data_IF_846234575976
#
_entry.id   IF_846234575976
#
_cell.length_a   1.000
_cell.length_b   1.000
_cell.length_c   1.000
_cell.angle_alpha   90.00
_cell.angle_beta   90.00
_cell.angle_gamma   90.00
#
_symmetry.space_group_name_H-M   'P 1'
#
loop_
_entity.id
_entity.type
_entity.pdbx_description
1 polymer ?
#
# COMPACT_ATOMS: atom_id res chain seq x y z
N UNK A 1 -0.52 -27.24 5.99
CA UNK A 1 0.48 -27.27 5.70
C UNK A 1 1.18 -26.36 6.10
N UNK A 2 2.61 -26.78 6.81
CA UNK A 2 2.91 -26.18 7.76
C UNK A 2 4.01 -25.28 7.15
N UNK A 3 3.92 -23.79 7.52
CA UNK A 3 4.65 -22.85 7.37
C UNK A 3 6.24 -22.43 7.85
N UNK A 4 6.86 -23.47 7.79
CA UNK A 4 8.80 -23.33 8.46
C UNK A 4 8.93 -21.84 8.45
N UNK A 5 8.67 -21.16 8.84
CA UNK A 5 9.23 -19.51 9.31
C UNK A 5 10.71 -19.78 9.85
N UNK A 6 12.07 -19.92 9.26
CA UNK A 6 13.09 -20.36 9.73
C UNK A 6 13.80 -18.55 9.95
N UNK A 7 13.73 -18.52 11.57
CA UNK A 7 13.97 -16.88 12.12
C UNK A 7 15.19 -17.38 11.71
N UNK A 8 16.20 -16.48 11.24
CA UNK A 8 17.89 -16.21 11.38
C UNK A 8 17.86 -14.81 11.84
N UNK A 9 18.18 -14.85 13.13
CA UNK A 9 18.50 -13.19 13.73
C UNK A 9 19.85 -13.20 13.90
N UNK A 10 20.72 -12.87 13.29
CA UNK A 10 22.11 -12.29 13.10
C UNK A 10 22.57 -11.02 13.58
N UNK A 11 22.80 -10.54 15.36
CA UNK A 11 22.82 -8.73 15.79
C UNK A 11 24.65 -8.79 14.99
N UNK A 12 24.87 -8.49 13.98
CA UNK A 12 26.66 -7.78 13.88
C UNK A 12 26.72 -6.35 13.78
N UNK A 13 27.07 -5.83 14.69
CA UNK A 13 27.29 -4.25 14.68
C UNK A 13 28.58 -3.82 13.65
N UNK A 14 27.85 -3.81 12.32
CA UNK A 14 29.31 -2.87 11.51
C UNK A 14 28.72 -1.43 11.78
N UNK A 15 29.86 -0.66 11.52
CA UNK A 15 29.97 1.00 11.80
C UNK A 15 30.19 1.09 9.92
N UNK A 16 29.82 2.41 10.08
CA UNK A 16 30.01 2.84 8.69
C UNK A 16 31.70 2.81 8.18
N UNK A 17 32.28 2.79 7.12
CA UNK A 17 33.49 2.87 6.88
C UNK A 17 33.60 4.36 6.55
N UNK A 18 35.22 4.46 7.39
CA UNK A 18 35.94 5.97 6.93
C UNK A 18 35.98 6.52 5.54
N UNK A 19 36.59 5.88 4.88
CA UNK A 19 37.33 6.01 3.53
C UNK A 19 36.94 4.84 2.44
N UNK A 20 36.93 5.16 1.13
CA UNK A 20 37.00 4.11 0.23
C UNK A 20 38.05 3.32 0.24
N UNK A 21 39.11 3.13 1.15
CA UNK A 21 40.21 2.28 0.95
C UNK A 21 39.84 0.91 2.41
N UNK A 22 39.01 1.94 3.00
CA UNK A 22 38.11 0.55 4.25
C UNK A 22 37.50 -0.58 3.91
N UNK A 23 36.78 0.44 2.87
CA UNK A 23 35.60 -0.81 2.26
C UNK A 23 36.52 -1.97 1.45
N UNK A 24 37.44 -1.53 0.65
CA UNK A 24 38.32 -2.50 0.14
C UNK A 24 39.09 -3.85 1.00
N UNK A 25 40.04 -2.63 1.64
CA UNK A 25 40.91 -3.53 2.53
C UNK A 25 40.60 -4.20 3.52
N UNK A 26 39.77 -3.65 4.25
CA UNK A 26 39.51 -4.27 5.75
C UNK A 26 38.66 -5.58 5.29
N UNK A 27 38.83 -6.65 5.71
CA UNK A 27 38.17 -8.17 6.04
C UNK A 27 36.66 -8.28 5.82
N UNK A 28 36.33 -7.65 6.95
CA UNK A 28 34.70 -7.43 7.09
C UNK A 28 34.18 -6.65 5.96
N UNK A 29 34.16 -5.80 5.27
CA UNK A 29 34.13 -4.81 4.28
C UNK A 29 34.24 -5.96 3.25
N UNK A 30 35.96 -6.42 2.74
CA UNK A 30 36.22 -6.97 1.47
C UNK A 30 35.36 -8.74 1.52
N UNK A 31 34.90 -8.89 2.49
CA UNK A 31 34.22 -10.36 2.52
C UNK A 31 32.65 -10.52 2.22
N UNK A 32 31.73 -8.55 2.24
CA UNK A 32 30.83 -8.72 2.24
C UNK A 32 30.53 -8.41 0.99
N UNK A 33 31.79 -7.11 -0.04
CA UNK A 33 31.68 -6.61 -1.22
C UNK A 33 32.16 -6.67 -2.36
N UNK A 34 32.84 -7.96 -1.73
CA UNK A 34 34.54 -8.63 -3.09
C UNK A 34 33.62 -10.08 -3.25
N UNK A 35 33.04 -10.18 -4.26
CA UNK A 35 32.35 -10.88 -5.18
C UNK A 35 32.96 -11.44 -6.85
N UNK A 36 33.76 -11.84 -7.12
CA UNK A 36 34.64 -12.39 -7.61
C UNK A 36 33.79 -11.93 -9.37
N UNK A 37 32.32 -12.46 -9.21
CA UNK A 37 31.32 -11.99 -10.52
C UNK A 37 30.33 -10.39 -10.07
N UNK A 38 30.63 -10.02 -9.35
CA UNK A 38 29.73 -8.27 -8.97
C UNK A 38 30.84 -7.48 -8.15
N UNK A 39 31.61 -6.83 -8.60
CA UNK A 39 32.59 -6.01 -8.20
C UNK A 39 31.52 -4.68 -7.87
N UNK A 40 31.74 -3.58 -7.18
CA UNK A 40 31.13 -2.96 -6.54
C UNK A 40 31.75 -1.55 -7.07
N UNK A 41 31.15 -0.91 -7.96
CA UNK A 41 30.90 0.17 -8.97
C UNK A 41 31.65 1.04 -8.09
N UNK A 42 32.66 2.65 -8.55
CA UNK A 42 33.24 3.20 -7.80
C UNK A 42 32.24 4.61 -7.39
N UNK A 43 30.85 4.63 -7.87
CA UNK A 43 29.65 5.30 -7.36
C UNK A 43 29.09 4.67 -6.50
N UNK A 44 28.98 3.28 -6.35
CA UNK A 44 28.32 2.66 -5.05
C UNK A 44 29.32 2.63 -3.73
N UNK A 45 30.91 2.73 -3.91
CA UNK A 45 31.47 3.22 -3.05
C UNK A 45 31.73 4.58 -2.38
N UNK A 46 31.71 5.60 -3.29
CA UNK A 46 31.53 6.99 -2.93
C UNK A 46 30.06 7.02 -1.89
N UNK A 47 29.04 6.27 -2.74
CA UNK A 47 27.55 6.40 -1.79
C UNK A 47 27.81 5.86 -0.56
N UNK A 48 28.59 4.68 -0.36
CA UNK A 48 29.02 4.23 1.30
C UNK A 48 30.00 4.84 2.26
N UNK A 49 30.72 5.57 1.42
CA UNK A 49 31.88 6.69 2.53
C UNK A 49 30.61 8.02 2.49
N UNK A 50 30.06 8.08 1.37
CA UNK A 50 29.29 9.91 1.74
C UNK A 50 28.15 9.72 2.22
N UNK A 51 27.49 8.43 2.72
CA UNK A 51 25.67 8.82 3.62
C UNK A 51 25.02 7.38 4.12
N UNK A 52 25.33 7.83 5.08
CA UNK A 52 25.14 6.38 5.91
C UNK A 52 23.43 5.60 5.50
N UNK A 53 22.79 6.09 5.15
CA UNK A 53 20.99 5.95 4.53
C UNK A 53 21.79 5.22 2.89
N UNK A 54 22.46 5.76 2.31
CA UNK A 54 22.68 4.77 1.30
C UNK A 54 23.82 3.50 1.77
N UNK A 55 24.51 3.50 2.22
CA UNK A 55 25.59 2.27 2.63
C UNK A 55 24.82 1.48 3.57
N UNK A 56 23.74 1.78 4.22
CA UNK A 56 22.70 0.91 5.02
C UNK A 56 22.04 0.64 3.44
N UNK A 57 21.41 1.24 2.64
CA UNK A 57 20.59 1.01 1.56
C UNK A 57 21.49 -0.72 0.90
N UNK A 58 22.61 -0.25 0.80
CA UNK A 58 23.58 -0.83 -0.42
C UNK A 58 23.82 -2.37 0.61
N UNK A 59 24.02 -2.30 1.86
CA UNK A 59 24.56 -3.26 2.72
C UNK A 59 22.62 -4.11 2.95
N UNK A 60 22.49 -3.74 3.24
CA UNK A 60 20.53 -4.58 3.07
C UNK A 60 20.56 -5.45 1.78
N UNK A 61 20.79 -5.26 0.41
CA UNK A 61 21.01 -5.30 -0.74
C UNK A 61 21.66 -6.82 -0.57
N UNK A 62 23.29 -6.19 -0.40
CA UNK A 62 24.26 -7.01 -0.49
C UNK A 62 24.57 -8.76 0.41
N UNK A 63 23.97 -8.09 2.02
CA UNK A 63 23.50 -8.92 2.29
C UNK A 63 22.31 -9.58 2.03
N UNK A 64 21.14 -9.62 1.43
CA UNK A 64 20.08 -10.28 1.20
C UNK A 64 20.66 -11.22 -0.35
N UNK A 65 21.77 -10.61 -0.88
CA UNK A 65 21.74 -11.61 -2.10
C UNK A 65 22.78 -12.82 -1.84
N UNK A 66 24.06 -12.63 -0.38
CA UNK A 66 24.74 -13.71 0.10
C UNK A 66 24.09 -14.47 0.88
N UNK A 67 22.76 -13.97 1.54
CA UNK A 67 22.26 -15.15 2.40
C UNK A 67 20.86 -15.50 1.05
N UNK A 68 20.34 -15.00 0.60
CA UNK A 68 19.20 -15.71 -0.40
C UNK A 68 19.69 -15.48 -1.79
N UNK A 69 20.88 -15.47 -2.24
CA UNK A 69 21.90 -15.80 -3.18
C UNK A 69 21.86 -17.18 -3.46
N UNK A 70 21.42 -17.76 -4.72
CA UNK A 70 21.33 -19.15 -5.36
C UNK A 70 20.50 -20.31 -4.67
N UNK A 71 19.07 -19.85 -4.69
CA UNK A 71 18.03 -20.87 -4.62
C UNK A 71 17.19 -20.87 -5.95
N UNK A 72 17.31 -21.94 -7.11
CA UNK A 72 16.83 -21.47 -8.48
C UNK A 72 15.37 -22.66 -8.19
N UNK A 73 15.14 -23.29 -6.73
CA UNK A 73 14.43 -24.08 -6.64
C UNK A 73 12.95 -23.97 -5.77
N UNK A 74 12.74 -22.88 -5.00
CA UNK A 74 11.74 -22.63 -4.41
C UNK A 74 10.95 -21.59 -4.74
N UNK A 75 9.44 -21.46 -4.89
CA UNK A 75 8.46 -20.90 -4.82
C UNK A 75 8.42 -20.02 -3.64
N UNK A 76 9.48 -19.87 -2.70
CA UNK A 76 9.39 -18.86 -1.38
C UNK A 76 9.93 -18.01 -1.75
N UNK A 77 8.89 -16.89 -1.34
CA UNK A 77 9.34 -15.06 -1.41
C UNK A 77 10.30 -14.96 0.18
N UNK A 78 11.55 -15.08 -0.54
CA UNK A 78 12.62 -14.62 1.12
C UNK A 78 12.54 -12.51 1.40
N UNK A 79 12.43 -11.86 2.48
CA UNK A 79 12.31 -11.28 3.46
C UNK A 79 13.11 -10.97 3.97
N UNK A 80 14.21 -9.88 3.86
CA UNK A 80 15.52 -9.48 4.74
C UNK A 80 14.62 -8.08 5.75
N UNK A 81 14.60 -8.30 6.79
CA UNK A 81 14.34 -6.97 7.62
C UNK A 81 15.60 -6.65 8.53
N UNK A 82 15.99 -4.99 8.19
CA UNK A 82 17.40 -4.35 8.88
C UNK A 82 16.45 -3.19 9.53
N UNK A 83 16.92 -3.42 10.55
CA UNK A 83 16.86 -2.57 12.02
C UNK A 83 17.73 -2.01 12.60
N UNK A 84 18.16 -0.62 11.82
CA UNK A 84 19.38 0.10 12.85
C UNK A 84 18.97 1.21 13.93
N UNK A 85 19.27 0.76 15.05
CA UNK A 85 18.99 1.66 16.44
C UNK A 85 20.42 2.32 16.36
N UNK A 86 20.62 3.34 16.18
CA UNK A 86 21.78 3.94 16.81
C UNK A 86 21.14 4.99 17.84
N UNK A 87 22.34 4.66 19.09
CA UNK A 87 22.29 4.88 20.41
C UNK A 87 20.95 4.17 21.17
N UNK A 88 21.04 4.91 22.74
CA UNK A 88 20.20 4.12 23.41
C UNK A 88 18.40 4.94 23.38
N UNK A 89 17.78 3.62 23.41
CA UNK A 89 16.52 3.94 23.31
C UNK A 89 16.41 5.11 23.75
N UNK A 90 15.30 6.40 23.23
CA UNK A 90 15.50 7.80 23.54
C UNK A 90 16.25 8.68 23.07
N UNK A 91 17.33 8.40 22.46
CA UNK A 91 18.04 9.66 21.96
C UNK A 91 17.53 10.19 20.43
N UNK A 92 16.65 11.34 21.00
CA UNK A 92 15.79 11.86 19.63
C UNK A 92 16.90 12.53 18.29
N UNK A 93 18.12 12.72 19.06
CA UNK A 93 18.56 12.96 17.40
C UNK A 93 19.47 11.78 16.64
N UNK A 94 19.33 10.67 16.88
CA UNK A 94 19.40 9.52 16.08
C UNK A 94 18.30 8.90 15.59
N UNK A 95 18.55 9.04 14.79
CA UNK A 95 17.12 8.20 13.54
C UNK A 95 16.71 7.51 13.48
N UNK A 96 16.44 6.36 13.49
CA UNK A 96 15.84 4.57 13.48
C UNK A 96 15.81 4.73 11.84
N UNK A 97 16.31 3.79 11.66
CA UNK A 97 16.52 3.37 10.06
C UNK A 97 15.68 1.76 9.78
N UNK A 98 14.77 1.84 9.18
CA UNK A 98 14.14 0.37 9.33
C UNK A 98 13.90 0.47 7.93
N UNK A 99 14.26 -0.75 7.39
CA UNK A 99 14.83 -1.32 5.57
C UNK A 99 14.11 -2.57 5.69
N UNK A 100 13.56 -2.88 4.74
CA UNK A 100 12.90 -4.55 4.39
C UNK A 100 12.79 -4.64 2.87
N UNK A 101 13.99 -5.71 2.41
CA UNK A 101 14.09 -6.00 1.10
C UNK A 101 13.30 -7.45 0.63
N UNK A 102 13.30 -7.37 -0.43
CA UNK A 102 12.98 -8.64 -1.37
C UNK A 102 13.57 -8.82 -2.63
N UNK A 103 12.97 -9.79 -2.85
CA UNK A 103 13.90 -10.07 -4.46
C UNK A 103 12.66 -10.12 -5.16
N UNK A 104 11.15 -10.40 -4.49
CA UNK A 104 9.83 -10.13 -5.43
C UNK A 104 9.60 -8.60 -5.34
N UNK A 105 9.22 -8.14 -7.09
CA UNK A 105 8.74 -6.97 -7.16
C UNK A 105 7.44 -6.66 -6.41
N UNK A 106 6.55 -7.76 -6.40
CA UNK A 106 5.09 -7.78 -6.15
C UNK A 106 5.04 -7.40 -4.55
N UNK A 107 6.06 -7.95 -3.87
CA UNK A 107 5.89 -7.58 -2.12
C UNK A 107 6.44 -6.88 -2.24
N UNK A 108 7.17 -6.34 -2.55
CA UNK A 108 7.76 -5.05 -2.62
C UNK A 108 6.80 -3.37 -2.54
N UNK A 109 5.85 -3.85 -2.77
CA UNK A 109 4.47 -2.84 -2.84
C UNK A 109 4.68 -2.62 -1.33
N UNK A 110 4.02 -3.32 -0.58
CA UNK A 110 3.64 -3.44 0.44
C UNK A 110 4.44 -3.04 1.43
N UNK A 111 5.64 -3.54 1.16
CA UNK A 111 6.88 -3.04 2.76
C UNK A 111 7.00 -1.35 3.06
N UNK A 112 6.84 -0.70 1.82
CA UNK A 112 7.00 1.03 2.43
C UNK A 112 6.04 1.35 3.16
N UNK A 113 4.92 1.22 3.62
CA UNK A 113 4.22 1.67 4.83
C UNK A 113 4.26 0.83 6.01
N UNK A 114 4.64 -0.83 5.94
CA UNK A 114 5.40 -1.23 7.11
C UNK A 114 6.34 -0.40 7.53
N UNK A 115 7.41 -0.41 6.85
CA UNK A 115 8.84 0.61 6.81
C UNK A 115 8.39 1.58 7.91
N UNK A 116 7.21 2.81 7.69
CA UNK A 116 7.07 3.92 8.00
C UNK A 116 6.56 3.88 9.28
N UNK A 117 5.43 2.70 9.56
CA UNK A 117 5.07 2.44 10.91
C UNK A 117 5.68 2.34 11.93
N UNK A 118 6.95 1.28 11.39
CA UNK A 118 7.77 0.59 12.16
C UNK A 118 9.17 1.94 13.08
N UNK A 119 9.10 2.76 11.63
CA UNK A 119 10.10 4.13 11.88
C UNK A 119 9.82 5.02 13.01
N UNK A 120 8.21 5.09 12.63
CA UNK A 120 7.25 6.06 13.59
C UNK A 120 7.09 5.51 15.24
N UNK A 121 6.77 4.19 15.53
CA UNK A 121 7.19 3.61 16.33
C UNK A 121 8.28 3.78 17.09
N UNK A 122 9.22 3.63 16.78
CA UNK A 122 10.53 3.75 17.03
C UNK A 122 11.56 5.37 17.42
N UNK A 123 10.65 6.22 16.66
CA UNK A 123 10.70 7.39 17.05
C UNK A 123 9.81 8.27 17.87
N UNK A 124 8.63 7.41 18.13
CA UNK A 124 7.55 7.08 19.46
C UNK A 124 8.39 7.07 20.65
N UNK A 125 9.67 6.36 20.58
CA UNK A 125 10.33 6.05 21.96
C UNK A 125 9.51 4.42 22.45
N UNK A 126 8.28 3.66 21.71
CA UNK A 126 7.99 2.15 21.86
C UNK A 126 9.32 1.32 22.40
N UNK A 127 8.95 0.38 23.52
CA UNK A 127 9.29 -0.52 23.30
C UNK A 127 10.18 -1.57 22.68
N UNK A 128 11.30 -1.36 21.91
CA UNK A 128 12.12 -2.73 21.09
C UNK A 128 11.11 -4.03 21.00
N UNK A 129 11.05 -4.31 21.67
CA UNK A 129 10.08 -5.82 21.94
C UNK A 129 9.06 -5.93 21.20
N UNK A 130 8.09 -5.00 21.36
CA UNK A 130 6.90 -4.54 21.51
C UNK A 130 7.47 -4.59 19.39
N UNK A 131 8.24 -3.27 19.42
CA UNK A 131 8.41 -3.02 17.87
C UNK A 131 8.50 -3.60 16.93
N UNK A 132 9.68 -4.94 17.34
CA UNK A 132 9.60 -6.18 16.73
C UNK A 132 8.66 -7.10 16.43
N UNK A 133 7.99 -7.46 17.53
CA UNK A 133 6.76 -8.16 17.54
C UNK A 133 5.57 -7.73 16.11
N UNK A 134 5.29 -6.27 16.87
CA UNK A 134 4.30 -5.63 15.33
C UNK A 134 5.15 -5.60 14.59
N UNK A 135 6.19 -5.64 13.88
CA UNK A 135 7.08 -5.44 12.81
C UNK A 135 6.76 -7.24 11.96
N UNK A 136 6.75 -8.16 13.18
CA UNK A 136 6.75 -9.52 12.35
C UNK A 136 5.27 -9.79 12.38
N UNK A 137 4.38 -9.02 12.87
CA UNK A 137 3.31 -9.79 12.44
C UNK A 137 2.73 -9.19 11.16
N UNK A 138 3.07 -7.60 11.31
CA UNK A 138 2.35 -7.19 9.76
C UNK A 138 3.18 -7.11 8.50
N UNK A 139 4.72 -7.91 8.70
CA UNK A 139 5.67 -8.77 7.70
C UNK A 139 4.72 -10.06 7.79
N UNK A 140 4.13 -10.54 8.72
CA UNK A 140 3.38 -12.32 8.43
C UNK A 140 2.44 -11.89 7.96
N UNK A 141 1.25 -10.71 8.05
CA UNK A 141 -0.18 -10.29 7.17
C UNK A 141 0.19 -10.09 6.03
N UNK A 142 1.42 -9.09 5.71
CA UNK A 142 1.84 -8.65 4.05
C UNK A 142 1.94 -9.90 3.23
N UNK A 143 2.82 -10.85 3.91
CA UNK A 143 2.90 -11.95 3.30
C UNK A 143 1.78 -13.52 3.45
N UNK A 144 1.03 -13.63 4.30
CA UNK A 144 -0.09 -13.97 3.92
C UNK A 144 -1.02 -13.48 3.03
N UNK A 145 -1.35 -12.15 2.62
CA UNK A 145 -2.13 -11.37 1.88
C UNK A 145 -1.24 -11.82 0.53
N UNK A 146 0.10 -11.59 0.05
CA UNK A 146 0.47 -11.95 -0.82
C UNK A 146 0.50 -13.01 -1.45
N UNK A 147 0.05 -14.27 -0.28
CA UNK A 147 0.60 -15.49 -0.83
C UNK A 147 -1.19 -15.77 -1.36
N UNK A 148 -2.39 -15.94 -0.39
CA UNK A 148 -3.70 -15.38 -0.83
C UNK A 148 -4.03 -15.07 -2.17
N UNK A 149 -3.21 -13.66 -2.51
CA UNK A 149 -3.51 -12.96 -3.52
C UNK A 149 -2.73 -13.27 -4.73
N UNK A 150 -1.59 -14.09 -4.34
CA UNK A 150 -0.69 -14.58 -5.31
C UNK A 150 -0.13 -13.46 -6.12
N UNK A 151 0.10 -12.10 -5.34
CA UNK A 151 0.61 -10.63 -5.78
C UNK A 151 -0.11 -10.34 -6.25
N UNK A 152 -1.57 -10.41 -6.84
CA UNK A 152 -2.48 -9.39 -7.14
C UNK A 152 -2.75 -8.20 -6.03
N UNK A 153 -3.28 -7.04 -6.52
CA UNK A 153 -3.92 -6.40 -5.23
C UNK A 153 -4.88 -6.45 -4.88
N UNK A 154 -5.51 -6.66 -3.61
CA UNK A 154 -6.75 -6.42 -3.16
C UNK A 154 -7.44 -5.81 -4.17
N UNK A 155 -8.67 -6.43 -4.98
CA UNK A 155 -9.44 -5.54 -5.55
C UNK A 155 -10.54 -5.32 -4.33
N UNK A 156 -10.25 -3.79 -4.25
CA UNK A 156 -11.41 -2.82 -3.35
C UNK A 156 -12.81 -2.63 -4.33
N UNK A 157 -12.66 -3.07 -5.62
CA UNK A 157 -13.03 -2.39 -6.95
C UNK A 157 -14.96 -3.34 -6.18
N UNK A 158 -15.60 -2.23 -6.34
CA UNK A 158 -17.13 -1.92 -6.07
C UNK A 158 -17.72 -3.61 -6.76
N UNK A 159 -18.65 -4.65 -5.75
CA UNK A 159 -18.55 -5.94 -6.52
C UNK A 159 -19.76 -5.45 -7.69
N UNK A 160 -19.63 -6.24 -8.47
CA UNK A 160 -20.65 -6.15 -9.91
C UNK A 160 -21.63 -5.82 -9.50
N UNK A 161 -22.53 -7.10 -8.32
CA UNK A 161 -23.49 -6.90 -7.85
C UNK A 161 -23.92 -5.55 -7.32
N UNK A 162 -23.40 -4.60 -6.91
CA UNK A 162 -23.92 -3.36 -6.53
C UNK A 162 -23.67 -2.36 -7.50
N UNK A 163 -22.42 -2.50 -8.65
CA UNK A 163 -22.66 -1.54 -9.86
C UNK A 163 -23.73 -1.81 -10.55
N UNK A 164 -24.38 -3.09 -10.43
CA UNK A 164 -25.48 -3.01 -11.40
C UNK A 164 -26.59 -2.88 -10.87
N UNK A 165 -26.93 -2.75 -9.52
CA UNK A 165 -27.85 -2.22 -8.34
C UNK A 165 -27.82 -0.45 -8.42
N UNK A 166 -27.15 0.09 -8.85
CA UNK A 166 -26.92 1.31 -8.82
C UNK A 166 -27.41 1.77 -10.42
N UNK A 167 -27.06 1.11 -10.92
CA UNK A 167 -26.92 1.61 -12.32
C UNK A 167 -28.58 1.56 -12.42
N UNK A 168 -29.54 0.32 -12.06
CA UNK A 168 -30.69 -0.11 -12.34
C UNK A 168 -31.77 1.29 -11.63
N UNK A 169 -30.86 1.61 -9.65
CA UNK A 169 -31.83 2.62 -9.58
C UNK A 169 -31.63 4.17 -10.36
N UNK A 170 -30.45 4.32 -11.42
CA UNK A 170 -30.45 4.80 -12.13
C UNK A 170 -31.10 5.19 -13.22
N UNK A 171 -31.85 4.21 -13.62
CA UNK A 171 -32.70 3.86 -14.99
C UNK A 171 -33.87 3.94 -13.96
N UNK A 172 -34.45 3.46 -13.00
CA UNK A 172 -36.13 3.52 -12.48
C UNK A 172 -35.93 5.46 -12.46
N UNK A 173 -34.88 6.11 -12.11
CA UNK A 173 -35.22 7.26 -11.65
C UNK A 173 -35.10 8.29 -12.83
N UNK A 174 -34.33 7.74 -14.30
CA UNK A 174 -34.88 8.25 -15.09
C UNK A 174 -36.46 8.02 -15.77
N UNK A 175 -36.64 7.08 -15.54
CA UNK A 175 -38.11 6.27 -16.09
C UNK A 175 -38.82 6.87 -15.67
N UNK A 176 -38.80 6.96 -13.63
CA UNK A 176 -39.98 8.26 -13.35
C UNK A 176 -39.86 9.62 -13.83
N UNK A 177 -38.91 10.08 -13.90
CA UNK A 177 -38.65 11.34 -14.68
C UNK A 177 -39.40 11.61 -16.04
N UNK A 178 -39.29 10.69 -16.70
CA UNK A 178 -39.78 10.33 -17.94
C UNK A 178 -41.24 10.49 -18.02
N UNK A 179 -41.65 9.12 -16.78
CA UNK A 179 -43.69 9.11 -17.22
C UNK A 179 -43.68 10.34 -16.56
N UNK A 180 -43.72 10.90 -15.22
CA UNK A 180 -43.84 12.60 -14.69
C UNK A 180 -44.00 13.31 -15.62
N UNK A 181 -42.74 13.64 -17.24
CA UNK A 181 -43.14 14.65 -17.94
C UNK A 181 -44.08 14.39 -18.86
N UNK A 182 -44.32 12.77 -19.33
CA UNK A 182 -45.02 12.40 -20.31
C UNK A 182 -46.90 13.02 -19.62
N UNK A 183 -47.28 12.03 -18.46
CA UNK A 183 -48.15 12.67 -17.90
C UNK A 183 -47.97 14.21 -17.95
N UNK A 184 -47.38 15.07 -17.18
CA UNK A 184 -47.88 16.42 -17.12
C UNK A 184 -48.43 17.03 -18.81
N UNK A 185 -47.42 16.57 -19.63
CA UNK A 185 -47.56 16.88 -21.33
C UNK A 185 -48.81 16.39 -21.84
N UNK A 186 -49.44 15.38 -21.15
CA UNK A 186 -50.46 14.60 -22.02
C UNK A 186 -51.47 15.33 -20.96
N UNK A 187 -51.56 15.92 -20.03
CA UNK A 187 -52.64 16.74 -18.97
C UNK A 187 -52.83 18.24 -19.84
N UNK A 188 -51.69 18.58 -20.33
CA UNK A 188 -51.57 20.07 -20.71
C UNK A 188 -52.46 19.86 -22.06
N UNK A 189 -51.95 19.10 -23.15
CA UNK A 189 -52.85 18.66 -24.29
C UNK A 189 -53.79 18.28 -23.98
N UNK A 190 -54.73 17.70 -22.70
CA UNK A 190 -56.09 17.26 -22.93
C UNK A 190 -56.74 18.63 -22.50
N UNK A 191 -55.69 19.58 -21.46
CA UNK A 191 -57.19 20.92 -21.12
C UNK A 191 -56.85 21.80 -22.41
N UNK A 192 -56.10 21.64 -23.52
CA UNK A 192 -56.25 22.21 -24.98
C UNK A 192 -57.11 21.60 -25.94
N UNK A 193 -57.32 20.66 -25.86
CA UNK A 193 -58.12 19.91 -26.75
C UNK A 193 -59.90 19.76 -26.44
N UNK A 194 -60.25 20.44 -24.99
CA UNK A 194 -61.27 20.33 -24.26
C UNK A 194 -61.89 21.89 -24.76
N UNK A 195 -62.12 22.12 -25.80
CA UNK A 195 -62.71 23.53 -25.75
C UNK A 195 -64.49 22.89 -25.49
N UNK A 196 -64.39 22.91 -24.14
CA UNK A 196 -66.29 22.94 -23.21
C UNK A 196 -66.69 24.18 -23.41
N UNK A 197 -67.39 24.59 -24.68
CA UNK A 197 -68.40 25.93 -24.19
C UNK A 197 -69.24 25.67 -23.28
N UNK A 198 -69.00 25.94 -22.20
CA UNK A 198 -70.03 26.44 -20.96
C UNK A 198 -70.97 27.44 -21.68
N UNK A 199 -72.07 26.90 -21.90
CA UNK A 199 -72.68 27.39 -22.41
C UNK A 199 -73.85 28.47 -21.26
N UNK A 200 -73.43 29.19 -20.93
CA UNK A 200 -74.04 29.99 -19.85
C UNK A 200 -75.71 30.07 -20.07
N UNK A 201 -76.27 29.09 -19.33
CA UNK A 201 -77.84 28.93 -19.11
C UNK A 201 -78.37 30.27 -18.46
N UNK A 202 -78.53 31.23 -18.40
CA UNK A 202 -79.50 32.40 -18.21
C UNK A 202 -80.52 31.89 -16.68
N UNK A 203 -79.88 31.44 -15.57
CA UNK A 203 -80.76 31.22 -14.83
C UNK A 203 -81.92 32.43 -14.22
N UNK A 204 -83.42 32.41 -14.44
CA UNK A 204 -83.81 33.22 -13.88
C UNK A 204 -84.27 32.59 -11.83
N UNK A 205 -83.12 33.07 -11.57
CA UNK A 205 -83.71 33.15 -9.89
C UNK A 205 -84.70 34.27 -9.08
N UNK A 206 -85.76 34.48 -9.29
CA UNK A 206 -86.63 35.26 -8.45
C UNK A 206 -85.61 35.73 -6.90
N UNK A 207 -85.45 36.41 -6.24
CA UNK A 207 -85.60 36.83 -5.17
C UNK A 207 -86.96 37.28 -4.57
N UNK A 208 -87.50 36.72 -3.63
CA UNK A 208 -88.70 37.17 -3.07
C UNK A 208 -87.54 37.36 -1.40
N UNK A 209 -88.20 38.38 -0.87
CA UNK A 209 -87.41 38.90 -0.03
C UNK A 209 -88.56 38.18 1.18
#
# INVERSE_FOLDING_TARGET
MSMALKKHTITKQLEQPASANDVMKKSEYACLFDNECDQIDGDMITGIVGNVRKFLKIYSWKVYERWFGVSESCSKTNLLALVVIDGVVNDARKIPYVRLHTGSPRLRAFLPNIQNEVNNALVQGWPLAKVIEDLVDDVGYALKEYYELNGEQRDHSVPLWARNLFLICLALVVAALLVEWYVVRRKIGVQKSGSIKIASGKSKTHLMF
#
